data_IF_741707051497
#
_entry.id   IF_741707051497
#
_cell.length_a   1.000
_cell.length_b   1.000
_cell.length_c   1.000
_cell.angle_alpha   90.00
_cell.angle_beta   90.00
_cell.angle_gamma   90.00
#
_symmetry.space_group_name_H-M   'P 1'
#
loop_
_entity.id
_entity.type
_entity.pdbx_description
1 polymer ?
#
# COMPACT_ATOMS: atom_id res chain seq x y z
N UNK A 1 -40.42 3.96 -15.14
CA UNK A 1 -40.01 4.21 -16.71
C UNK A 1 -39.02 2.86 -16.87
N UNK A 2 -38.75 2.98 -18.15
CA UNK A 2 -37.87 1.28 -18.77
C UNK A 2 -37.13 2.83 -19.81
N UNK A 3 -35.98 2.71 -19.67
CA UNK A 3 -34.82 3.64 -19.89
C UNK A 3 -34.11 2.31 -21.28
N UNK A 4 -34.60 1.07 -20.93
CA UNK A 4 -33.81 0.18 -22.17
C UNK A 4 -34.82 0.23 -22.97
N UNK A 5 -36.09 -0.45 -23.17
CA UNK A 5 -36.40 -0.21 -24.09
C UNK A 5 -36.91 1.28 -24.83
N UNK A 6 -36.68 2.13 -24.18
CA UNK A 6 -36.90 3.43 -25.12
C UNK A 6 -35.99 4.00 -25.37
N UNK A 7 -34.56 3.03 -25.24
CA UNK A 7 -33.27 3.75 -25.51
C UNK A 7 -32.74 5.09 -25.33
N UNK A 8 -32.99 5.29 -23.90
CA UNK A 8 -32.31 6.49 -23.52
C UNK A 8 -31.92 6.49 -22.31
N UNK A 9 -30.88 5.06 -22.48
CA UNK A 9 -29.80 4.72 -21.81
C UNK A 9 -28.49 4.97 -22.19
N UNK A 10 -27.40 5.23 -21.06
CA UNK A 10 -26.05 5.35 -21.26
C UNK A 10 -25.17 4.45 -21.66
N UNK A 11 -25.63 3.26 -21.93
CA UNK A 11 -25.31 2.24 -21.84
C UNK A 11 -23.85 1.96 -22.86
N UNK A 12 -22.81 1.48 -23.22
CA UNK A 12 -22.33 1.57 -24.41
C UNK A 12 -22.78 0.77 -25.46
N UNK A 13 -22.23 0.91 -26.77
CA UNK A 13 -23.12 0.27 -27.74
C UNK A 13 -21.97 -0.48 -28.54
N UNK A 14 -23.01 -1.78 -28.56
CA UNK A 14 -22.44 -2.87 -28.96
C UNK A 14 -21.57 -3.91 -28.04
N UNK A 15 -21.16 -3.34 -26.77
CA UNK A 15 -19.95 -4.37 -26.01
C UNK A 15 -21.11 -4.10 -24.59
N UNK A 16 -21.92 -3.76 -24.34
CA UNK A 16 -22.74 -3.62 -22.87
C UNK A 16 -24.38 -3.69 -23.14
N UNK A 17 -24.99 -4.39 -22.48
CA UNK A 17 -26.63 -4.42 -22.65
C UNK A 17 -26.86 -3.80 -21.35
N UNK A 18 -28.30 -3.08 -21.78
CA UNK A 18 -28.77 -2.28 -20.78
C UNK A 18 -29.93 -3.57 -19.95
N UNK A 19 -29.97 -3.29 -18.34
CA UNK A 19 -30.84 -4.06 -17.61
C UNK A 19 -31.90 -2.96 -16.94
N UNK A 20 -32.87 -2.98 -17.26
CA UNK A 20 -34.03 -2.24 -16.56
C UNK A 20 -34.40 -2.66 -14.92
N UNK A 21 -34.56 -1.88 -14.01
CA UNK A 21 -34.78 -2.16 -12.61
C UNK A 21 -36.14 -1.27 -11.88
N UNK A 22 -36.42 -1.73 -11.01
CA UNK A 22 -37.35 -0.61 -10.14
C UNK A 22 -36.74 0.68 -10.14
N UNK A 23 -37.10 1.83 -10.60
CA UNK A 23 -36.47 3.38 -10.18
C UNK A 23 -35.18 3.56 -10.97
N UNK A 24 -34.40 2.48 -11.73
CA UNK A 24 -33.12 2.63 -12.54
C UNK A 24 -33.19 2.00 -13.69
N UNK A 25 -31.55 1.78 -14.19
CA UNK A 25 -31.03 1.47 -14.92
C UNK A 25 -29.81 0.97 -14.77
N UNK A 26 -29.54 -0.23 -15.03
CA UNK A 26 -27.64 -0.68 -15.01
C UNK A 26 -27.28 -1.38 -16.43
N UNK A 27 -26.13 -1.40 -16.29
CA UNK A 27 -25.29 -2.19 -17.53
C UNK A 27 -24.57 -2.98 -17.16
N UNK A 28 -24.17 -4.03 -18.43
CA UNK A 28 -23.44 -5.19 -18.30
C UNK A 28 -23.30 -4.82 -19.15
N UNK A 29 -20.98 -5.43 -19.36
CA UNK A 29 -20.54 -5.27 -20.47
C UNK A 29 -21.16 -6.85 -20.55
N UNK A 30 -20.86 -7.09 -22.50
CA UNK A 30 -20.96 -8.40 -22.91
C UNK A 30 -19.61 -9.98 -22.92
N UNK A 31 -20.57 -10.69 -23.32
CA UNK A 31 -19.66 -11.94 -22.77
C UNK A 31 -17.71 -11.55 -23.15
N UNK A 32 -17.00 -11.69 -22.54
CA UNK A 32 -15.46 -11.56 -22.11
C UNK A 32 -15.21 -10.06 -22.47
N UNK A 33 -15.81 -9.17 -21.77
CA UNK A 33 -15.38 -7.96 -21.91
C UNK A 33 -15.36 -7.36 -20.45
N UNK A 34 -14.93 -6.91 -19.26
CA UNK A 34 -15.09 -6.61 -18.04
C UNK A 34 -15.54 -4.96 -18.05
N UNK A 35 -16.00 -4.40 -17.08
CA UNK A 35 -15.60 -2.92 -16.51
C UNK A 35 -17.80 -2.65 -16.23
N UNK A 36 -17.78 -1.31 -15.99
CA UNK A 36 -18.69 -0.60 -15.76
C UNK A 36 -20.20 -0.74 -16.26
N UNK A 37 -20.08 -0.77 -17.89
CA UNK A 37 -21.08 -0.90 -18.87
C UNK A 37 -21.49 0.70 -19.30
N UNK A 38 -20.97 1.53 -18.68
CA UNK A 38 -21.29 2.45 -18.75
C UNK A 38 -20.41 3.95 -19.55
N UNK A 39 -19.01 3.63 -19.31
CA UNK A 39 -17.77 4.62 -19.51
C UNK A 39 -17.13 3.08 -19.35
N UNK A 40 -16.76 2.01 -19.49
CA UNK A 40 -15.57 0.93 -19.90
C UNK A 40 -16.50 -0.17 -19.87
N UNK A 41 -15.48 -0.96 -21.08
CA UNK A 41 -15.83 -2.55 -21.27
C UNK A 41 -14.65 -2.76 -21.91
N UNK A 42 -13.89 -3.73 -21.17
CA UNK A 42 -12.36 -4.12 -21.74
C UNK A 42 -12.70 -5.06 -22.36
N UNK A 43 -12.09 -5.53 -23.25
CA UNK A 43 -11.84 -7.47 -23.52
C UNK A 43 -11.45 -8.18 -22.14
N UNK A 44 -11.55 -9.29 -21.92
CA UNK A 44 -11.40 -9.99 -21.24
C UNK A 44 -9.81 -10.72 -22.00
N UNK A 45 -8.94 -10.39 -21.46
CA UNK A 45 -8.00 -11.45 -22.45
C UNK A 45 -6.77 -10.18 -23.05
N UNK A 46 -7.02 -8.69 -23.59
CA UNK A 46 -6.38 -8.19 -23.54
C UNK A 46 -4.96 -7.92 -22.41
N UNK A 47 -3.70 -8.29 -22.56
CA UNK A 47 -3.05 -7.80 -21.82
C UNK A 47 -2.52 -6.46 -22.28
N UNK A 48 -2.89 -5.35 -21.28
CA UNK A 48 -2.35 -3.87 -21.26
C UNK A 48 -1.25 -3.68 -20.76
N UNK A 49 -0.10 -3.53 -21.13
CA UNK A 49 1.20 -3.42 -20.37
C UNK A 49 1.33 -2.03 -20.56
N UNK A 50 1.54 -1.39 -19.11
CA UNK A 50 1.49 -0.05 -18.40
C UNK A 50 2.97 0.17 -18.43
N UNK A 51 3.68 0.74 -19.37
CA UNK A 51 4.96 1.06 -19.11
C UNK A 51 5.04 2.77 -18.85
N UNK A 52 5.74 2.78 -18.02
CA UNK A 52 6.30 4.45 -17.37
C UNK A 52 7.25 5.10 -17.79
N UNK A 53 7.07 6.02 -18.70
CA UNK A 53 8.43 6.69 -19.27
C UNK A 53 9.12 8.03 -18.26
N UNK A 54 10.21 7.44 -17.55
CA UNK A 54 10.84 7.90 -16.95
C UNK A 54 11.10 9.53 -17.04
N UNK A 55 10.81 10.19 -18.42
CA UNK A 55 11.37 11.30 -19.02
C UNK A 55 10.23 11.65 -19.17
N UNK A 56 8.70 11.91 -19.48
CA UNK A 56 7.80 12.81 -19.70
C UNK A 56 6.11 12.62 -19.28
N UNK A 57 5.95 11.96 -18.33
CA UNK A 57 5.15 12.33 -17.19
C UNK A 57 3.54 11.46 -17.97
N UNK A 58 3.66 10.50 -19.36
CA UNK A 58 2.81 10.12 -20.11
C UNK A 58 2.59 8.07 -19.26
N UNK A 59 1.59 8.05 -19.53
CA UNK A 59 1.14 6.11 -19.41
C UNK A 59 0.75 5.81 -20.58
N UNK A 60 1.53 5.43 -21.12
CA UNK A 60 1.60 4.67 -22.33
C UNK A 60 0.79 3.10 -22.44
N UNK A 61 0.01 3.05 -23.20
CA UNK A 61 -0.90 1.76 -22.74
C UNK A 61 -0.92 1.28 -24.04
N UNK A 62 0.21 0.31 -24.24
CA UNK A 62 -0.05 -0.62 -25.63
C UNK A 62 -0.20 -2.26 -25.40
N UNK A 63 -0.44 -2.35 -26.98
CA UNK A 63 -1.01 -3.40 -27.21
C UNK A 63 0.30 -4.42 -27.22
N UNK A 64 0.11 -5.43 -26.82
CA UNK A 64 1.37 -6.47 -27.47
C UNK A 64 0.33 -8.12 -28.22
N UNK A 65 0.72 -8.25 -29.30
CA UNK A 65 -0.13 -9.60 -29.51
C UNK A 65 0.73 -10.96 -28.79
N UNK A 66 0.42 -12.00 -28.74
CA UNK A 66 0.81 -12.82 -28.14
C UNK A 66 1.70 -14.22 -29.04
N UNK A 67 1.74 -13.29 -30.09
CA UNK A 67 2.95 -14.21 -31.26
C UNK A 67 4.36 -13.73 -31.56
N UNK A 68 4.69 -12.73 -30.72
CA UNK A 68 6.11 -12.22 -30.44
C UNK A 68 7.10 -12.59 -29.06
N UNK A 69 6.49 -13.89 -28.68
CA UNK A 69 7.53 -14.46 -27.17
C UNK A 69 8.23 -15.61 -27.92
N UNK A 70 9.68 -15.22 -28.29
CA UNK A 70 10.87 -16.11 -28.79
C UNK A 70 11.48 -17.27 -27.18
N UNK A 71 11.29 -18.46 -27.54
CA UNK A 71 11.62 -19.16 -25.93
C UNK A 71 12.71 -18.86 -25.41
N UNK A 72 13.80 -18.02 -25.41
CA UNK A 72 14.91 -17.56 -25.12
C UNK A 72 15.11 -17.09 -24.14
N UNK A 73 13.98 -16.47 -23.84
CA UNK A 73 14.39 -15.28 -21.92
C UNK A 73 13.95 -15.78 -20.97
N UNK A 74 15.38 -16.29 -20.08
CA UNK A 74 15.21 -16.50 -18.96
C UNK A 74 14.26 -15.89 -17.79
N UNK A 75 13.33 -17.09 -17.40
CA UNK A 75 12.49 -16.86 -16.25
C UNK A 75 13.11 -16.08 -14.89
N UNK A 76 12.44 -14.70 -15.36
CA UNK A 76 12.35 -13.59 -13.90
C UNK A 76 10.76 -13.44 -13.69
N UNK A 77 10.62 -14.26 -13.40
CA UNK A 77 8.96 -14.64 -12.15
C UNK A 77 7.99 -13.17 -12.59
N UNK A 78 7.10 -13.49 -13.80
CA UNK A 78 5.87 -12.41 -13.91
C UNK A 78 5.39 -13.41 -13.21
N UNK A 79 4.79 -13.34 -12.15
CA UNK A 79 4.00 -13.89 -11.21
C UNK A 79 2.63 -13.95 -12.05
N UNK A 80 1.91 -14.97 -12.37
CA UNK A 80 0.13 -15.23 -12.75
C UNK A 80 -0.35 -14.36 -11.95
N UNK A 81 -0.95 -13.06 -12.17
CA UNK A 81 -2.53 -12.80 -11.74
C UNK A 81 -3.27 -13.83 -13.12
N UNK A 82 -3.99 -15.13 -12.15
CA UNK A 82 -5.27 -15.50 -12.31
C UNK A 82 -6.51 -14.92 -12.16
N UNK A 83 -7.47 -14.43 -12.88
CA UNK A 83 -8.98 -14.26 -12.15
C UNK A 83 -9.17 -15.74 -11.58
N UNK A 84 -9.18 -15.27 -10.27
CA UNK A 84 -10.08 -16.10 -9.34
C UNK A 84 -9.86 -15.72 -8.10
N UNK A 85 -11.09 -15.85 -7.64
CA UNK A 85 -11.19 -14.46 -6.35
C UNK A 85 -10.54 -14.81 -5.07
N UNK A 86 -9.61 -14.50 -5.08
CA UNK A 86 -8.45 -14.62 -4.14
C UNK A 86 -7.06 -13.53 -4.42
N UNK A 87 -7.88 -12.47 -3.40
CA UNK A 87 -6.66 -11.21 -3.80
C UNK A 87 -5.48 -11.52 -3.38
N UNK A 88 -4.28 -11.85 -3.67
CA UNK A 88 -3.32 -11.76 -2.81
C UNK A 88 -2.79 -10.78 -2.35
N UNK A 89 -2.82 -11.12 -0.61
CA UNK A 89 -2.24 -10.04 0.31
C UNK A 89 -1.17 -8.63 0.16
N UNK A 90 -0.89 -8.80 -0.98
CA UNK A 90 0.53 -8.78 -0.88
C UNK A 90 1.41 -7.66 -2.13
N UNK A 91 0.23 -7.62 -3.19
CA UNK A 91 0.66 -6.77 -4.08
C UNK A 91 0.68 -5.32 -4.28
N UNK A 92 0.36 -4.69 -3.06
CA UNK A 92 0.97 -2.99 -3.14
C UNK A 92 2.41 -2.66 -2.97
N UNK A 93 2.47 -1.84 -3.70
CA UNK A 93 4.22 -1.42 -4.19
C UNK A 93 4.79 -1.03 -2.71
N UNK A 94 4.49 -0.57 -1.64
CA UNK A 94 4.81 -0.31 -0.60
C UNK A 94 5.06 -1.71 0.53
N UNK A 95 4.15 -2.97 -0.12
CA UNK A 95 4.79 -3.98 0.42
C UNK A 95 6.06 -4.66 -0.41
N UNK A 96 6.34 -4.36 -1.64
CA UNK A 96 7.36 -4.47 -2.30
C UNK A 96 9.02 -4.11 -2.11
N UNK A 97 8.08 -2.56 -1.88
CA UNK A 97 9.61 -1.55 -2.42
C UNK A 97 9.31 -0.90 -0.80
N UNK A 98 10.32 -1.25 0.48
CA UNK A 98 10.90 -1.09 1.21
C UNK A 98 11.99 -0.87 2.12
N UNK A 99 12.10 0.29 2.67
CA UNK A 99 13.44 0.07 3.24
C UNK A 99 13.61 -0.57 4.45
N UNK A 100 14.52 -1.37 4.80
CA UNK A 100 14.56 -2.18 5.76
C UNK A 100 15.05 -1.42 7.11
N UNK A 101 14.67 -1.84 8.11
CA UNK A 101 15.65 -1.01 9.50
C UNK A 101 15.85 -2.41 10.47
N UNK A 102 16.91 -2.56 10.31
CA UNK A 102 17.71 -3.83 10.89
C UNK A 102 18.08 -4.04 12.30
N UNK A 103 18.29 -2.29 12.51
CA UNK A 103 19.50 -1.88 13.48
C UNK A 103 19.34 -2.63 14.90
N UNK A 104 20.12 -3.60 15.43
CA UNK A 104 19.34 -3.50 17.16
C UNK A 104 19.51 -2.76 17.86
N UNK A 105 20.17 -1.23 17.64
CA UNK A 105 19.96 0.01 18.45
C UNK A 105 18.57 0.50 18.05
N UNK A 106 17.40 -0.06 17.08
CA UNK A 106 15.93 0.71 16.92
C UNK A 106 15.32 -0.26 17.99
N UNK A 107 15.61 -1.19 18.90
CA UNK A 107 14.95 -2.30 19.22
C UNK A 107 14.11 -1.69 20.83
N UNK A 108 13.27 -1.60 20.77
CA UNK A 108 12.33 -0.88 22.35
C UNK A 108 13.19 -1.20 23.74
N UNK A 109 13.78 -2.46 23.52
CA UNK A 109 14.55 -2.63 25.40
C UNK A 109 15.99 -2.54 24.80
N UNK A 110 16.95 -2.09 23.69
CA UNK A 110 17.75 -1.02 23.52
C UNK A 110 17.89 0.07 24.46
N UNK A 111 18.95 -0.19 25.63
CA UNK A 111 19.08 1.04 26.02
C UNK A 111 20.17 2.30 25.43
N UNK A 112 19.49 3.36 25.62
CA UNK A 112 20.49 4.92 24.35
C UNK A 112 21.57 4.94 24.88
N UNK A 113 22.54 4.56 24.78
CA UNK A 113 24.01 4.70 24.95
C UNK A 113 24.70 6.17 23.88
N UNK A 114 24.37 6.16 23.03
CA UNK A 114 25.02 7.31 21.94
C UNK A 114 23.68 7.67 21.35
N UNK A 115 23.07 8.82 21.49
CA UNK A 115 22.00 9.77 20.85
C UNK A 115 22.13 9.85 19.46
N UNK A 116 20.80 8.97 18.88
CA UNK A 116 20.93 9.57 17.15
C UNK A 116 19.04 9.89 17.37
N UNK A 117 18.92 9.98 16.03
CA UNK A 117 17.78 10.55 15.75
C UNK A 117 16.96 10.50 14.61
N UNK A 118 16.08 10.74 14.20
CA UNK A 118 15.24 10.36 13.19
C UNK A 118 14.68 11.47 11.94
N UNK A 119 15.19 12.59 12.41
CA UNK A 119 15.03 13.84 11.60
C UNK A 119 15.30 13.76 10.44
N UNK A 120 16.03 12.60 9.77
CA UNK A 120 16.96 12.87 8.53
C UNK A 120 16.07 11.01 7.84
N UNK A 121 15.00 10.74 8.51
CA UNK A 121 15.22 9.54 8.16
C UNK A 121 14.06 9.30 6.79
N UNK A 122 13.01 10.07 6.76
CA UNK A 122 12.30 9.89 5.85
C UNK A 122 12.19 11.08 4.97
N UNK A 123 11.08 11.19 3.91
CA UNK A 123 9.64 10.45 3.81
C UNK A 123 10.01 9.20 3.28
N UNK A 124 9.43 8.08 3.57
CA UNK A 124 9.36 7.02 2.81
C UNK A 124 8.79 5.25 3.29
N UNK A 125 8.81 4.79 2.46
CA UNK A 125 8.02 3.38 3.24
C UNK A 125 9.44 2.71 3.88
N UNK A 126 8.77 1.90 4.82
CA UNK A 126 9.77 1.38 5.95
C UNK A 126 9.62 0.23 6.69
N UNK A 127 9.98 -0.95 6.86
CA UNK A 127 9.79 -2.21 7.73
C UNK A 127 10.76 -2.21 9.07
N UNK A 128 10.35 -2.94 10.14
CA UNK A 128 10.77 -3.04 11.30
C UNK A 128 10.89 -4.70 10.71
N UNK A 129 12.71 -4.90 10.72
CA UNK A 129 12.98 -6.58 10.67
C UNK A 129 14.08 -7.27 11.36
N UNK A 130 14.70 -7.92 11.71
CA UNK A 130 15.82 -8.57 12.30
C UNK A 130 15.91 -8.20 13.49
N UNK A 131 17.04 -8.00 13.86
CA UNK A 131 17.37 -7.13 15.15
C UNK A 131 16.46 -6.01 15.79
N UNK A 132 15.93 -5.13 15.01
CA UNK A 132 15.04 -4.27 15.33
C UNK A 132 13.54 -4.45 15.65
N UNK A 133 13.40 -5.66 15.26
CA UNK A 133 11.97 -6.58 15.41
C UNK A 133 11.04 -6.53 14.59
N UNK A 134 9.83 -6.94 14.88
CA UNK A 134 8.63 -6.84 13.40
C UNK A 134 8.07 -5.82 13.31
N UNK A 135 7.75 -4.96 14.32
CA UNK A 135 6.65 -4.01 14.29
C UNK A 135 7.34 -3.07 15.51
N UNK A 136 6.17 -1.72 14.70
CA UNK A 136 6.20 -0.49 16.10
C UNK A 136 5.51 -0.89 17.46
N UNK A 137 6.10 -0.79 18.64
CA UNK A 137 5.25 -0.90 19.64
C UNK A 137 3.89 -0.25 19.88
N UNK A 138 2.81 -0.83 20.31
CA UNK A 138 1.57 0.07 20.28
C UNK A 138 1.37 0.37 21.80
N UNK A 139 2.50 0.08 23.05
CA UNK A 139 2.52 1.01 24.52
C UNK A 139 3.37 2.06 24.48
N UNK A 140 2.84 2.63 25.24
CA UNK A 140 4.14 3.55 25.60
C UNK A 140 4.69 2.77 26.28
N UNK A 141 6.54 3.45 25.71
CA UNK A 141 7.39 3.11 25.83
C UNK A 141 8.71 3.69 26.45
N UNK A 142 9.24 3.22 28.05
CA UNK A 142 10.38 4.04 27.90
C UNK A 142 11.36 5.09 27.35
N UNK A 143 11.33 6.45 28.16
CA UNK A 143 12.60 6.79 27.46
C UNK A 143 14.00 6.71 27.47
N UNK A 144 14.75 6.81 26.16
CA UNK A 144 16.08 6.37 26.46
C UNK A 144 15.66 5.06 25.86
N UNK A 145 14.89 4.37 25.09
CA UNK A 145 15.12 3.52 24.05
C UNK A 145 15.73 3.72 22.42
N UNK A 146 15.74 2.82 21.89
CA UNK A 146 15.82 2.43 20.25
C UNK A 146 16.97 3.79 19.81
N UNK A 147 17.69 3.55 20.90
CA UNK A 147 18.88 4.74 20.60
C UNK A 147 18.55 6.41 20.62
N UNK A 148 17.38 6.92 20.71
CA UNK A 148 17.44 7.48 20.67
C UNK A 148 16.76 8.22 22.53
N UNK A 149 16.06 9.47 22.52
CA UNK A 149 16.20 10.15 23.83
C UNK A 149 14.32 10.15 23.98
N UNK A 150 13.63 11.12 23.04
CA UNK A 150 12.47 10.89 22.85
C UNK A 150 11.65 9.35 22.42
N UNK A 151 11.31 8.81 22.60
CA UNK A 151 10.75 7.01 22.09
C UNK A 151 9.79 7.00 21.89
N UNK A 152 9.54 6.74 20.27
CA UNK A 152 8.49 6.66 19.27
C UNK A 152 8.10 5.28 19.46
N UNK A 153 6.38 5.48 19.54
CA UNK A 153 5.76 4.05 19.40
C UNK A 153 4.24 4.84 18.80
N UNK A 154 3.58 3.40 18.46
CA UNK A 154 2.22 3.72 17.61
C UNK A 154 1.60 3.62 18.83
N UNK A 155 0.52 4.70 18.40
CA UNK A 155 -0.89 4.88 19.30
C UNK A 155 -2.20 4.13 19.04
N UNK A 156 -2.36 3.37 19.66
CA UNK A 156 -3.46 2.16 19.30
C UNK A 156 -2.59 1.01 18.31
N UNK A 157 -4.07 0.59 18.13
CA UNK A 157 -3.30 -1.32 17.02
C UNK A 157 -3.17 -0.85 16.19
N UNK A 158 -2.17 -2.12 15.61
CA UNK A 158 -1.75 -2.04 13.69
C UNK A 158 -3.16 -2.40 13.03
N UNK A 159 -3.49 -1.61 11.63
CA UNK A 159 -4.19 -1.97 11.20
C UNK A 159 -4.08 -3.81 10.77
N UNK A 160 -5.83 -3.81 10.61
CA UNK A 160 -6.07 -5.36 9.44
C UNK A 160 -5.63 -5.27 7.77
N UNK A 161 -5.56 -6.37 7.48
CA UNK A 161 -4.96 -6.78 6.31
C UNK A 161 -6.59 -5.87 5.36
N UNK A 162 -7.53 -5.75 5.40
CA UNK A 162 -8.70 -5.21 5.18
C UNK A 162 -8.67 -3.41 4.86
N UNK A 163 -8.65 -3.01 6.01
CA UNK A 163 -8.34 -1.37 6.51
C UNK A 163 -7.51 -0.77 5.19
N UNK A 164 -6.17 -1.72 4.91
CA UNK A 164 -5.43 -0.82 3.83
C UNK A 164 -4.14 -0.07 4.23
N UNK A 165 -3.75 1.16 3.50
CA UNK A 165 -2.77 2.09 4.70
C UNK A 165 -3.82 3.07 5.02
N UNK A 166 -3.69 2.91 6.35
CA UNK A 166 -4.08 4.06 6.94
C UNK A 166 -3.39 4.74 7.94
N UNK A 167 -4.02 6.41 8.45
CA UNK A 167 -3.53 7.47 9.41
C UNK A 167 -3.25 7.27 10.67
N UNK A 168 -2.03 6.54 11.14
CA UNK A 168 -1.62 6.30 12.51
C UNK A 168 -1.14 7.44 13.09
N UNK A 169 -1.24 7.60 14.36
CA UNK A 169 -0.29 9.13 14.99
C UNK A 169 1.23 7.66 15.82
N UNK A 170 2.11 8.34 15.52
CA UNK A 170 3.10 7.86 16.94
C UNK A 170 3.70 9.39 17.72
N UNK A 171 3.12 8.38 18.31
CA UNK A 171 3.59 9.35 20.04
C UNK A 171 5.16 8.97 20.03
N UNK A 172 5.57 10.11 20.21
CA UNK A 172 7.50 10.22 21.35
C UNK A 172 6.99 10.46 22.69
N UNK A 173 8.01 9.40 23.62
CA UNK A 173 7.14 9.52 24.95
C UNK A 173 8.73 11.00 25.41
N UNK A 174 8.20 12.04 26.18
CA UNK A 174 9.61 12.04 26.99
C UNK A 174 8.97 12.21 28.40
N UNK A 175 8.80 13.51 29.19
CA UNK A 175 8.08 13.52 30.28
C UNK A 175 6.83 12.88 30.86
N UNK A 176 5.95 12.85 29.57
CA UNK A 176 4.63 12.33 29.29
C UNK A 176 4.72 11.33 28.21
N UNK A 177 3.95 10.25 28.23
CA UNK A 177 3.51 9.13 27.05
C UNK A 177 3.82 9.85 25.67
N UNK A 178 2.75 10.85 25.37
CA UNK A 178 2.98 11.18 23.79
C UNK A 178 3.17 13.02 24.13
N UNK A 179 4.30 13.31 24.12
CA UNK A 179 4.84 14.40 24.69
C UNK A 179 4.98 15.80 23.22
N UNK A 180 5.38 14.73 21.96
CA UNK A 180 5.38 15.07 20.61
C UNK A 180 4.51 13.81 20.01
N UNK A 181 4.12 14.26 18.55
CA UNK A 181 3.76 13.14 17.83
C UNK A 181 3.39 13.60 16.58
N UNK A 182 3.26 12.58 15.40
CA UNK A 182 3.61 12.92 14.09
C UNK A 182 2.10 11.78 13.79
N UNK A 183 1.71 12.22 12.32
CA UNK A 183 0.71 11.36 11.59
C UNK A 183 1.53 10.36 10.30
N UNK A 184 1.41 9.12 10.50
CA UNK A 184 1.85 8.42 9.43
C UNK A 184 1.19 7.91 8.90
N UNK A 185 1.42 6.86 7.53
CA UNK A 185 0.53 5.60 7.21
C UNK A 185 1.42 4.64 7.67
N UNK A 186 0.39 3.39 7.56
CA UNK A 186 0.73 2.31 8.30
C UNK A 186 -0.29 1.20 7.01
N UNK A 187 0.70 0.36 6.91
CA UNK A 187 -0.35 -1.12 6.16
C UNK A 187 0.11 -2.58 6.71
N UNK A 188 -0.86 -3.07 6.78
CA UNK A 188 -0.69 -4.29 6.84
C UNK A 188 -0.55 -5.35 5.86
N UNK A 189 0.52 -5.84 5.58
CA UNK A 189 0.53 -6.90 4.25
C UNK A 189 0.42 -7.87 4.56
N UNK A 190 0.08 -8.27 5.56
CA UNK A 190 -0.67 -9.70 6.07
C UNK A 190 0.17 -10.60 6.67
N UNK A 191 1.57 -10.60 6.82
CA UNK A 191 2.81 -11.04 7.77
C UNK A 191 3.90 -10.23 8.01
N UNK A 192 3.66 -8.59 7.93
CA UNK A 192 4.20 -8.28 8.03
C UNK A 192 3.53 -6.29 8.25
N UNK A 193 4.14 -5.43 9.14
CA UNK A 193 3.92 -4.10 8.52
C UNK A 193 5.03 -3.66 7.85
N UNK A 194 4.26 -2.20 7.20
CA UNK A 194 5.44 -1.42 6.48
C UNK A 194 4.07 0.31 6.87
N UNK A 195 5.76 1.17 7.07
CA UNK A 195 5.50 2.40 8.02
C UNK A 195 5.88 3.19 6.91
N UNK A 196 5.16 4.22 6.58
CA UNK A 196 5.33 5.84 5.60
C UNK A 196 6.22 6.84 6.51
N UNK A 197 6.76 6.42 7.22
CA UNK A 197 8.27 6.87 7.98
C UNK A 197 8.28 8.51 7.36
N UNK A 198 8.05 9.70 8.18
CA UNK A 198 8.51 11.15 8.11
C UNK A 198 9.61 11.48 9.06
N UNK A 199 10.72 12.63 8.26
CA UNK A 199 11.23 13.23 9.18
C UNK A 199 10.85 13.70 10.85
N UNK A 200 11.34 12.92 12.16
CA UNK A 200 10.48 13.42 13.42
C UNK A 200 11.10 14.93 13.30
N UNK A 201 10.05 15.35 14.32
CA UNK A 201 10.55 17.28 14.11
C UNK A 201 11.30 17.51 15.07
N UNK A 202 12.47 16.77 15.44
CA UNK A 202 13.56 17.10 16.66
C UNK A 202 14.37 16.20 15.81
N UNK A 203 16.02 16.88 16.91
CA UNK A 203 16.81 15.27 16.80
C UNK A 203 17.18 15.00 18.42
N UNK A 204 15.94 14.67 18.79
CA UNK A 204 16.16 13.58 19.88
C UNK A 204 15.16 12.69 19.82
N UNK A 205 14.43 12.55 18.83
CA UNK A 205 13.14 11.92 18.91
C UNK A 205 13.93 10.18 17.53
N UNK A 206 12.84 9.02 18.15
CA UNK A 206 13.41 8.38 16.75
C UNK A 206 12.21 7.43 16.94
N UNK A 207 11.89 6.23 16.02
CA UNK A 207 11.11 5.58 16.15
C UNK A 207 11.88 4.15 16.44
N UNK A 208 10.49 3.32 17.31
CA UNK A 208 11.22 2.16 17.99
C UNK A 208 10.25 0.93 16.73
N UNK A 209 10.80 -0.29 16.89
CA UNK A 209 10.67 -1.76 16.65
C UNK A 209 10.83 -2.46 17.59
N UNK A 210 9.76 -3.61 18.04
CA UNK A 210 9.26 -4.87 18.96
C UNK A 210 9.41 -5.78 18.11
N UNK A 211 9.53 -6.52 18.91
CA UNK A 211 8.84 -7.98 18.17
C UNK A 211 6.81 -8.21 18.41
#
# INVERSE_FOLDING_TARGET
VDECLNGIHGCIRDVATCVNVLGSYYCICNHGYTGDGKTSCIPEGELFFVTYEENMSKIIIGKKSQSEVNPGYSRHSIQKSICGNQFATNDYLECRRYTKLTDKTRKNTYVTKNKKCDNHLGPGWFRFQGDAGTKMPTVCQPMSRCETYGTGWLRGTHPSVAEGAVNKTVCFRYHSCCKHSVTIRVRNCGSYYVYHLINTPACTLGYCGTD
#
